data_IF_041329989237
#
_entry.id   IF_041329989237
#
_cell.length_a   1.000
_cell.length_b   1.000
_cell.length_c   1.000
_cell.angle_alpha   90.00
_cell.angle_beta   90.00
_cell.angle_gamma   90.00
#
_symmetry.space_group_name_H-M   'P 1'
#
loop_
_entity.id
_entity.type
_entity.pdbx_description
1 polymer ?
#
# COMPACT_ATOMS: atom_id res chain seq x y z
N UNK A 1 -41.15 -25.15 33.23
CA UNK A 1 -41.39 -26.08 31.86
C UNK A 1 -40.10 -25.79 30.84
N UNK A 2 -39.95 -26.82 30.53
CA UNK A 2 -38.29 -27.02 29.68
C UNK A 2 -38.68 -26.84 28.32
N UNK A 3 -37.82 -25.47 27.86
CA UNK A 3 -37.48 -25.35 26.74
C UNK A 3 -36.73 -26.52 26.02
N UNK A 4 -37.22 -27.68 25.66
CA UNK A 4 -36.67 -28.59 24.82
C UNK A 4 -36.03 -28.38 23.40
N UNK A 5 -36.89 -27.59 22.88
CA UNK A 5 -36.91 -26.73 21.42
C UNK A 5 -35.20 -26.41 21.28
N UNK A 6 -35.52 -24.89 22.48
CA UNK A 6 -34.31 -24.10 22.64
C UNK A 6 -32.94 -24.87 23.39
N UNK A 7 -33.38 -26.28 24.16
CA UNK A 7 -32.41 -26.84 24.39
C UNK A 7 -31.67 -27.29 23.03
N UNK A 8 -32.58 -28.21 22.57
CA UNK A 8 -31.91 -28.73 21.23
C UNK A 8 -31.07 -28.19 20.45
N UNK A 9 -31.26 -26.53 20.20
CA UNK A 9 -30.46 -25.76 19.02
C UNK A 9 -29.28 -25.23 19.79
N UNK A 10 -29.30 -24.79 21.23
CA UNK A 10 -28.23 -24.67 21.96
C UNK A 10 -27.27 -25.79 21.95
N UNK A 11 -27.81 -26.94 22.19
CA UNK A 11 -26.85 -28.01 22.10
C UNK A 11 -26.34 -28.22 21.09
N UNK A 12 -26.81 -27.78 20.07
CA UNK A 12 -26.11 -28.60 18.30
C UNK A 12 -25.37 -27.42 18.09
N UNK A 13 -25.24 -26.23 18.49
CA UNK A 13 -24.59 -24.97 18.09
C UNK A 13 -23.54 -24.65 19.17
N UNK A 14 -23.53 -25.58 19.98
CA UNK A 14 -22.27 -25.29 20.88
C UNK A 14 -21.15 -25.11 20.42
N UNK A 15 -20.58 -25.84 19.49
CA UNK A 15 -19.32 -25.58 18.29
C UNK A 15 -19.13 -24.24 17.71
N UNK A 16 -20.23 -23.35 17.67
CA UNK A 16 -20.47 -22.03 16.73
C UNK A 16 -19.83 -21.12 17.98
N UNK A 17 -19.45 -19.95 17.74
CA UNK A 17 -19.00 -18.79 18.14
C UNK A 17 -19.86 -18.59 19.23
N UNK A 18 -19.82 -18.21 20.64
CA UNK A 18 -20.85 -17.52 21.04
C UNK A 18 -21.88 -16.06 20.73
N UNK A 19 -21.43 -14.96 20.18
CA UNK A 19 -21.89 -14.23 19.48
C UNK A 19 -22.62 -14.15 18.27
N UNK A 20 -21.87 -15.41 17.22
CA UNK A 20 -22.67 -15.92 16.11
C UNK A 20 -23.83 -17.13 16.58
N UNK A 21 -23.88 -17.69 17.35
CA UNK A 21 -24.61 -18.55 18.09
C UNK A 21 -25.83 -17.94 18.88
N UNK A 22 -25.56 -16.64 19.63
CA UNK A 22 -26.88 -16.03 20.51
C UNK A 22 -27.82 -15.54 18.87
N UNK A 23 -26.89 -14.62 18.07
CA UNK A 23 -27.06 -14.15 17.04
C UNK A 23 -28.29 -15.21 16.41
N UNK A 24 -27.71 -16.64 16.43
CA UNK A 24 -29.18 -17.37 15.80
C UNK A 24 -29.82 -18.26 16.34
N UNK A 25 -29.90 -17.24 17.63
CA UNK A 25 -31.24 -18.15 18.47
C UNK A 25 -32.03 -16.61 19.04
N UNK A 26 -31.46 -15.78 18.36
CA UNK A 26 -32.53 -14.54 19.03
C UNK A 26 -33.74 -14.41 18.61
N UNK A 27 -34.14 -15.04 17.13
CA UNK A 27 -35.36 -14.13 16.74
C UNK A 27 -36.64 -16.08 17.45
N UNK A 28 -35.82 -17.02 17.65
CA UNK A 28 -36.34 -18.04 18.22
C UNK A 28 -36.77 -17.67 19.85
N UNK A 29 -35.56 -17.20 20.92
CA UNK A 29 -35.93 -16.52 22.27
C UNK A 29 -37.16 -15.66 22.17
N UNK A 30 -37.05 -14.79 21.15
CA UNK A 30 -38.09 -13.63 21.12
C UNK A 30 -39.31 -14.07 20.74
N UNK A 31 -39.52 -14.75 19.89
CA UNK A 31 -40.53 -15.73 19.50
C UNK A 31 -41.41 -16.43 20.22
N UNK A 32 -40.37 -17.19 21.60
CA UNK A 32 -40.71 -18.07 22.53
C UNK A 32 -41.40 -17.13 23.59
N UNK A 33 -40.50 -15.86 23.77
CA UNK A 33 -41.35 -14.70 24.38
C UNK A 33 -42.35 -14.45 24.77
N UNK A 34 -42.78 -13.53 23.56
CA UNK A 34 -43.59 -12.90 23.20
C UNK A 34 -45.30 -14.09 23.14
N UNK A 35 -44.56 -15.36 23.03
CA UNK A 35 -45.71 -16.66 22.80
C UNK A 35 -45.95 -16.87 23.80
N UNK A 36 -45.22 -16.57 25.24
CA UNK A 36 -45.86 -16.73 26.59
C UNK A 36 -46.27 -15.95 27.22
N UNK A 37 -45.57 -14.10 26.98
CA UNK A 37 -46.76 -13.03 27.18
C UNK A 37 -48.39 -13.37 26.82
N UNK A 38 -48.85 -14.07 25.74
CA UNK A 38 -49.90 -14.38 25.16
C UNK A 38 -50.57 -15.28 25.43
N UNK A 39 -49.88 -16.34 26.96
CA UNK A 39 -50.79 -17.39 27.47
C UNK A 39 -50.37 -19.00 26.66
N UNK A 40 -49.45 -18.73 25.93
CA UNK A 40 -49.32 -19.77 24.80
C UNK A 40 -48.07 -21.09 25.16
N UNK A 41 -48.20 -22.30 25.18
CA UNK A 41 -47.74 -23.55 25.70
C UNK A 41 -46.27 -23.66 24.89
N UNK A 42 -44.85 -23.72 25.85
CA UNK A 42 -44.02 -24.09 24.55
C UNK A 42 -44.05 -25.57 23.31
N UNK A 43 -45.30 -26.63 23.61
CA UNK A 43 -45.42 -27.04 23.03
C UNK A 43 -46.62 -26.50 21.72
N UNK A 44 -47.30 -26.15 22.01
CA UNK A 44 -48.01 -25.02 20.78
C UNK A 44 -46.82 -24.42 19.84
N UNK A 45 -45.97 -23.40 20.76
CA UNK A 45 -44.68 -22.40 19.84
C UNK A 45 -43.73 -23.78 19.07
N UNK A 46 -43.69 -24.69 19.60
CA UNK A 46 -42.40 -25.80 19.19
C UNK A 46 -43.30 -26.46 17.61
N UNK A 47 -44.52 -27.07 17.92
CA UNK A 47 -45.56 -27.44 16.79
C UNK A 47 -45.69 -26.51 15.60
N UNK A 48 -45.32 -24.89 16.22
CA UNK A 48 -45.75 -24.22 14.60
C UNK A 48 -44.10 -23.94 14.33
N UNK A 49 -43.13 -24.20 14.74
CA UNK A 49 -41.90 -23.99 14.13
C UNK A 49 -41.40 -25.08 13.36
N UNK A 50 -42.16 -26.42 14.32
CA UNK A 50 -41.96 -27.89 13.42
C UNK A 50 -40.72 -28.32 14.29
N UNK A 51 -39.46 -29.09 13.26
CA UNK A 51 -38.30 -29.66 13.90
C UNK A 51 -37.59 -29.33 13.88
N UNK A 52 -37.28 -29.13 15.36
CA UNK A 52 -35.83 -28.35 15.86
C UNK A 52 -34.51 -29.11 15.48
N UNK A 53 -34.47 -30.41 15.19
CA UNK A 53 -33.10 -31.08 14.50
C UNK A 53 -33.20 -30.46 12.22
N UNK A 54 -34.14 -30.37 12.11
CA UNK A 54 -33.85 -29.96 10.63
C UNK A 54 -33.55 -28.44 11.14
N UNK A 55 -34.24 -27.40 11.53
CA UNK A 55 -34.08 -26.09 11.61
C UNK A 55 -32.51 -25.97 11.82
N UNK A 56 -31.75 -27.13 13.03
CA UNK A 56 -30.25 -27.18 13.32
C UNK A 56 -29.69 -27.26 12.11
N UNK A 57 -30.17 -28.62 11.50
CA UNK A 57 -29.37 -28.44 9.97
C UNK A 57 -29.06 -27.36 8.98
N UNK A 58 -30.28 -26.59 9.03
CA UNK A 58 -30.10 -25.66 8.06
C UNK A 58 -29.26 -24.23 8.50
N UNK A 59 -29.60 -24.04 9.78
CA UNK A 59 -28.76 -22.65 10.58
C UNK A 59 -27.17 -23.16 10.12
N UNK A 60 -26.53 -24.59 10.34
CA UNK A 60 -25.62 -25.19 10.17
C UNK A 60 -24.94 -24.99 9.08
N UNK A 61 -25.58 -25.01 7.78
CA UNK A 61 -25.89 -25.12 6.61
C UNK A 61 -25.59 -23.79 6.14
N UNK A 62 -26.17 -22.71 6.38
CA UNK A 62 -26.05 -21.48 6.11
C UNK A 62 -25.23 -20.84 6.98
N UNK A 63 -24.41 -21.47 8.14
CA UNK A 63 -23.71 -20.78 8.42
C UNK A 63 -21.61 -21.18 7.91
N UNK A 64 -21.84 -22.44 7.53
CA UNK A 64 -20.78 -23.08 7.24
C UNK A 64 -20.82 -22.45 5.40
N UNK A 65 -21.47 -22.17 4.55
CA UNK A 65 -21.88 -21.40 3.25
C UNK A 65 -21.35 -19.73 3.74
N UNK A 66 -21.79 -19.59 4.44
CA UNK A 66 -21.61 -17.76 4.85
C UNK A 66 -20.23 -17.44 5.37
N UNK A 67 -19.73 -18.29 5.88
CA UNK A 67 -18.37 -17.99 6.50
C UNK A 67 -17.36 -18.48 5.31
N UNK A 68 -17.37 -19.91 4.30
CA UNK A 68 -16.71 -20.02 3.50
C UNK A 68 -16.70 -19.15 2.39
N UNK A 69 -17.98 -18.63 1.92
CA UNK A 69 -17.76 -17.17 0.88
C UNK A 69 -17.09 -16.10 1.96
N UNK A 70 -17.90 -15.59 2.99
CA UNK A 70 -16.89 -14.42 3.57
C UNK A 70 -15.04 -14.93 4.23
N UNK A 71 -14.76 -16.09 4.30
CA UNK A 71 -13.20 -16.38 4.11
C UNK A 71 -12.36 -16.25 2.71
N UNK A 72 -13.09 -16.65 1.63
CA UNK A 72 -12.74 -16.71 0.67
C UNK A 72 -12.61 -15.09 -0.21
N UNK A 73 -13.78 -14.47 -0.09
CA UNK A 73 -13.42 -12.97 -0.02
C UNK A 73 -12.45 -12.36 0.24
N UNK A 74 -12.33 -12.60 1.88
CA UNK A 74 -11.11 -11.86 2.95
C UNK A 74 -9.88 -12.38 2.40
N UNK A 75 -9.31 -13.80 2.20
CA UNK A 75 -8.18 -13.53 1.69
C UNK A 75 -8.00 -13.53 0.36
N UNK A 76 -9.39 -13.40 -0.72
CA UNK A 76 -8.88 -12.93 -2.09
C UNK A 76 -8.51 -11.09 -1.85
N UNK A 77 -9.03 -10.63 -1.17
CA UNK A 77 -9.07 -9.50 -1.06
C UNK A 77 -7.91 -8.61 -0.42
N UNK A 78 -7.40 -9.79 0.77
CA UNK A 78 -5.93 -9.46 1.65
C UNK A 78 -4.81 -9.88 0.71
N UNK A 79 -5.21 -10.64 -0.26
CA UNK A 79 -4.05 -11.05 -0.97
C UNK A 79 -3.83 -10.22 -1.78
N UNK A 80 -4.78 -9.43 -2.69
CA UNK A 80 -4.88 -8.61 -3.74
C UNK A 80 -4.47 -6.93 -2.96
N UNK A 81 -4.58 -7.08 -1.59
CA UNK A 81 -4.00 -5.91 -1.09
C UNK A 81 -2.42 -6.16 -0.96
N UNK A 82 -2.03 -6.95 -0.60
CA UNK A 82 -0.74 -7.21 -0.20
C UNK A 82 -0.20 -7.15 -1.54
N UNK A 83 -0.71 -7.57 -2.31
CA UNK A 83 -0.23 -7.56 -4.11
C UNK A 83 0.22 -6.13 -4.46
N UNK A 84 -0.94 -5.37 -4.28
CA UNK A 84 -1.01 -3.87 -4.16
C UNK A 84 0.16 -3.13 -4.09
N UNK A 85 0.13 -3.00 -2.40
CA UNK A 85 1.31 -2.83 -1.49
C UNK A 85 2.50 -3.14 -2.19
N UNK A 86 2.54 -4.34 -1.76
CA UNK A 86 4.14 -4.84 -2.21
C UNK A 86 4.14 -4.55 -3.66
N UNK A 87 3.37 -4.42 -5.01
CA UNK A 87 3.80 -4.00 -6.03
C UNK A 87 3.88 -2.19 -5.84
N UNK A 88 3.22 -1.30 -5.42
CA UNK A 88 3.56 -0.09 -5.06
C UNK A 88 4.95 0.49 -4.31
N UNK A 89 5.67 -0.15 -2.93
CA UNK A 89 6.93 -0.47 -2.60
C UNK A 89 7.59 -0.83 -3.47
N UNK A 90 7.81 -1.99 -4.22
CA UNK A 90 8.31 -2.00 -5.25
C UNK A 90 9.01 -1.37 -6.74
N UNK A 91 7.75 -0.31 -6.95
CA UNK A 91 7.73 0.59 -7.85
C UNK A 91 8.55 1.81 -7.43
N UNK A 92 8.37 1.88 -6.05
CA UNK A 92 8.77 3.00 -5.58
C UNK A 92 10.24 3.01 -5.50
N UNK A 93 10.82 1.85 -5.07
CA UNK A 93 12.05 1.41 -4.97
C UNK A 93 12.69 1.41 -6.28
N UNK A 94 12.50 0.75 -6.93
CA UNK A 94 13.07 0.78 -8.47
C UNK A 94 13.13 1.70 -9.06
N UNK A 95 11.74 2.79 -9.10
CA UNK A 95 11.88 3.54 -10.15
C UNK A 95 12.48 4.70 -9.33
N UNK A 96 12.50 5.17 -8.04
CA UNK A 96 12.02 6.62 -7.61
C UNK A 96 13.61 6.55 -7.34
N UNK A 97 14.52 5.11 -6.40
CA UNK A 97 15.89 4.75 -5.69
C UNK A 97 16.73 5.70 -7.03
N UNK A 98 16.47 4.72 -8.27
CA UNK A 98 17.70 5.48 -9.29
C UNK A 98 17.31 6.92 -9.90
N UNK A 99 16.44 7.43 -10.12
CA UNK A 99 15.88 8.94 -10.19
C UNK A 99 16.34 9.51 -9.02
N UNK A 100 16.05 9.35 -8.19
CA UNK A 100 16.62 10.39 -6.91
C UNK A 100 18.40 10.17 -6.59
N UNK A 101 18.92 8.88 -6.99
CA UNK A 101 20.82 8.80 -7.31
C UNK A 101 20.76 9.83 -8.26
N UNK A 102 20.39 9.54 -9.86
CA UNK A 102 20.72 10.54 -10.79
C UNK A 102 20.66 11.95 -10.36
N UNK A 103 19.62 11.97 -9.90
CA UNK A 103 19.18 13.87 -9.46
C UNK A 103 20.24 14.21 -8.39
N UNK A 104 20.47 13.14 -7.56
CA UNK A 104 21.29 13.72 -6.52
C UNK A 104 23.01 14.00 -6.91
N UNK A 105 23.37 13.24 -7.38
CA UNK A 105 24.92 12.89 -8.60
C UNK A 105 24.91 14.50 -9.64
N UNK A 106 23.67 14.73 -10.40
CA UNK A 106 23.29 16.05 -11.04
C UNK A 106 23.44 16.89 -10.09
N UNK A 107 23.06 16.69 -9.04
CA UNK A 107 23.17 18.36 -8.22
C UNK A 107 24.22 18.63 -7.64
N UNK A 108 25.16 17.35 -7.16
CA UNK A 108 26.52 17.47 -6.57
C UNK A 108 27.67 18.41 -7.80
N UNK A 109 27.54 17.25 -8.90
CA UNK A 109 28.11 17.76 -10.03
C UNK A 109 27.83 19.23 -10.07
N UNK A 110 26.74 19.56 -10.40
CA UNK A 110 26.49 21.06 -10.33
C UNK A 110 27.86 22.07 -9.43
N UNK A 111 27.30 21.66 -7.95
CA UNK A 111 27.80 22.22 -7.28
C UNK A 111 29.47 22.35 -7.47
N UNK A 112 29.98 21.00 -7.27
CA UNK A 112 31.46 20.81 -7.78
C UNK A 112 31.66 21.83 -9.38
N UNK A 113 31.11 22.03 -10.04
CA UNK A 113 31.40 23.18 -11.19
C UNK A 113 31.26 24.22 -10.52
N UNK A 114 30.38 24.64 -9.67
CA UNK A 114 30.00 26.15 -9.14
C UNK A 114 31.48 26.24 -8.34
N UNK A 115 32.13 25.54 -7.62
CA UNK A 115 32.72 25.50 -6.65
C UNK A 115 34.00 25.98 -7.42
N UNK A 116 33.84 24.94 -8.57
CA UNK A 116 36.03 24.79 -9.11
C UNK A 116 35.46 26.56 -9.64
N UNK A 117 34.60 26.97 -10.06
CA UNK A 117 34.50 27.89 -11.11
C UNK A 117 34.60 29.40 -10.44
N UNK A 118 33.96 29.43 -8.38
CA UNK A 118 34.18 30.28 -7.27
C UNK A 118 35.61 30.04 -6.57
N UNK A 119 35.96 28.69 -6.71
CA UNK A 119 37.96 28.78 -5.95
C UNK A 119 38.62 29.60 -6.05
N UNK A 120 38.71 30.07 -7.73
CA UNK A 120 40.05 30.78 -8.04
C UNK A 120 39.79 32.15 -7.27
N UNK A 121 38.51 33.15 -6.88
CA UNK A 121 38.33 33.80 -5.88
C UNK A 121 39.01 33.78 -4.41
N UNK A 122 38.72 32.90 -4.09
CA UNK A 122 39.04 32.56 -3.05
C UNK A 122 40.43 32.51 -3.09
N UNK A 123 41.09 31.86 -4.05
CA UNK A 123 42.39 31.47 -3.80
C UNK A 123 43.23 32.69 -3.99
N UNK A 124 43.03 33.42 -4.55
CA UNK A 124 43.19 34.83 -5.13
C UNK A 124 43.38 35.91 -3.65
N UNK A 125 42.88 35.40 -2.82
CA UNK A 125 42.49 36.96 -1.34
C UNK A 125 43.01 35.66 -0.12
N UNK A 126 43.23 34.17 -0.41
CA UNK A 126 43.56 33.37 0.85
C UNK A 126 45.53 33.54 0.99
N UNK A 127 45.89 33.81 2.11
CA UNK A 127 47.50 33.71 2.32
C UNK A 127 48.50 32.33 2.33
N UNK A 128 47.11 31.13 1.78
CA UNK A 128 47.73 29.83 2.31
C UNK A 128 48.40 29.48 0.93
N UNK A 129 48.73 29.50 -0.15
CA UNK A 129 49.45 28.83 -1.46
C UNK A 129 50.45 29.96 -1.13
N UNK A 130 51.96 29.11 -1.56
CA UNK A 130 53.11 29.55 -1.54
C UNK A 130 53.85 30.83 -2.54
N UNK A 131 54.71 31.66 -1.89
CA UNK A 131 54.32 33.27 -2.44
C UNK A 131 54.53 33.06 -4.23
N UNK A 132 54.29 32.39 -4.89
CA UNK A 132 54.82 32.13 -6.25
C UNK A 132 53.81 32.26 -6.82
N UNK A 133 53.85 33.79 -7.03
CA UNK A 133 52.50 34.30 -7.74
C UNK A 133 52.22 33.83 -9.43
N UNK A 134 53.11 32.86 -9.64
CA UNK A 134 53.21 32.50 -11.06
C UNK A 134 52.16 31.05 -10.71
N UNK A 135 52.18 30.25 -9.80
CA UNK A 135 52.16 28.91 -9.36
C UNK A 135 50.16 29.53 -9.04
N UNK A 136 50.23 30.41 -8.41
CA UNK A 136 49.17 30.78 -7.69
C UNK A 136 47.65 30.84 -9.07
N UNK A 137 48.36 31.89 -10.20
CA UNK A 137 48.00 32.23 -11.52
C UNK A 137 47.69 31.13 -12.12
N UNK A 138 48.21 30.08 -12.31
CA UNK A 138 48.44 28.74 -13.04
C UNK A 138 47.20 28.14 -12.86
N UNK A 139 47.10 28.16 -11.20
CA UNK A 139 46.38 27.30 -10.19
C UNK A 139 45.09 27.62 -10.55
N UNK A 140 44.21 29.12 -10.48
CA UNK A 140 43.16 29.81 -10.32
C UNK A 140 42.95 29.72 -12.45
N UNK A 141 43.91 29.66 -13.24
CA UNK A 141 43.48 29.55 -14.12
C UNK A 141 42.81 28.05 -14.86
N UNK A 142 43.46 27.05 -14.16
CA UNK A 142 43.46 25.65 -14.20
C UNK A 142 41.99 25.00 -13.54
N UNK A 143 41.90 25.90 -12.69
CA UNK A 143 40.05 25.65 -11.70
C UNK A 143 39.13 26.30 -12.33
N UNK A 144 38.87 27.63 -12.95
CA UNK A 144 38.44 28.36 -13.78
C UNK A 144 37.87 27.37 -14.87
N UNK A 145 39.14 26.66 -15.72
CA UNK A 145 38.59 26.40 -17.02
C UNK A 145 38.10 25.48 -16.71
N UNK A 146 38.43 24.22 -15.67
CA UNK A 146 37.74 23.14 -15.58
C UNK A 146 36.55 23.28 -14.69
N UNK A 147 35.49 24.17 -14.46
CA UNK A 147 34.80 24.55 -13.48
C UNK A 147 33.47 24.85 -14.66
N UNK A 148 34.03 25.61 -15.69
CA UNK A 148 33.29 26.56 -16.72
C UNK A 148 32.95 25.45 -17.64
N UNK A 149 33.76 23.99 -17.90
CA UNK A 149 33.97 22.75 -18.70
C UNK A 149 32.87 21.68 -17.84
N UNK A 150 33.37 21.39 -16.67
CA UNK A 150 32.00 20.66 -15.65
C UNK A 150 30.76 21.48 -16.17
N UNK A 151 30.71 22.38 -15.33
CA UNK A 151 29.32 23.22 -15.95
C UNK A 151 28.40 22.82 -16.84
N UNK A 152 29.01 23.31 -18.66
CA UNK A 152 29.08 23.05 -19.61
C UNK A 152 28.45 21.70 -19.93
N UNK A 153 29.39 20.52 -19.56
CA UNK A 153 29.21 19.12 -19.40
C UNK A 153 27.51 18.88 -18.75
N UNK A 154 27.65 19.45 -17.37
CA UNK A 154 26.16 19.70 -16.42
C UNK A 154 24.82 19.55 -17.62
N UNK A 155 24.89 21.56 -17.88
CA UNK A 155 24.25 21.52 -18.69
C UNK A 155 23.30 20.43 -19.96
N UNK A 156 24.41 19.87 -20.82
CA UNK A 156 24.49 18.81 -21.44
C UNK A 156 23.82 18.06 -21.01
N UNK A 157 24.40 17.42 -19.60
CA UNK A 157 23.94 16.41 -19.04
C UNK A 157 22.26 16.46 -18.68
N UNK A 158 22.24 17.89 -18.26
CA UNK A 158 20.66 18.07 -17.64
C UNK A 158 19.56 18.17 -18.92
N UNK A 159 20.27 18.25 -20.28
CA UNK A 159 19.19 18.09 -21.08
C UNK A 159 18.98 17.09 -21.70
N UNK A 160 19.67 15.75 -21.88
CA UNK A 160 19.21 14.47 -21.86
C UNK A 160 18.75 13.77 -20.74
N UNK A 161 19.19 13.85 -19.22
CA UNK A 161 18.13 13.63 -17.99
C UNK A 161 16.92 13.91 -18.33
N UNK A 162 16.58 15.28 -18.91
CA UNK A 162 15.32 16.04 -19.26
C UNK A 162 14.47 15.03 -19.84
N UNK A 163 15.55 14.91 -21.36
CA UNK A 163 14.84 14.17 -22.86
C UNK A 163 14.64 12.72 -22.06
N UNK A 164 15.10 12.27 -21.25
CA UNK A 164 14.78 10.68 -20.63
C UNK A 164 13.94 10.58 -20.24
N UNK A 165 13.42 11.40 -18.85
CA UNK A 165 12.49 11.79 -17.90
C UNK A 165 10.89 11.80 -18.99
N UNK A 166 11.00 12.61 -19.78
CA UNK A 166 9.93 13.14 -20.61
C UNK A 166 9.53 11.91 -21.33
N UNK A 167 10.83 10.98 -22.08
CA UNK A 167 10.20 9.68 -22.52
C UNK A 167 9.65 8.76 -21.75
N UNK A 168 10.02 8.44 -21.29
CA UNK A 168 9.32 7.80 -19.41
C UNK A 168 8.04 8.08 -19.21
N UNK A 169 7.88 9.38 -19.29
CA UNK A 169 6.22 9.82 -18.66
C UNK A 169 5.40 9.64 -19.92
N UNK A 170 6.29 10.36 -21.17
CA UNK A 170 4.99 9.55 -22.59
C UNK A 170 4.93 8.21 -22.76
N UNK A 171 6.38 7.11 -22.47
CA UNK A 171 5.96 5.88 -22.60
C UNK A 171 4.64 4.89 -21.52
N UNK A 172 4.82 5.87 -19.94
CA UNK A 172 3.91 5.22 -19.17
C UNK A 172 2.47 5.81 -19.41
N UNK A 173 2.60 7.13 -20.21
CA UNK A 173 1.25 7.73 -20.01
C UNK A 173 0.68 6.89 -21.48
N UNK A 174 1.43 6.42 -21.84
CA UNK A 174 1.10 5.63 -23.59
C UNK A 174 -0.14 4.28 -23.10
N UNK A 175 0.88 3.48 -22.38
CA UNK A 175 0.42 2.37 -21.71
C UNK A 175 -0.71 2.66 -21.03
N UNK A 176 -1.03 3.56 -19.95
CA UNK A 176 -2.13 3.77 -19.66
C UNK A 176 -3.79 4.24 -20.31
N UNK A 177 -3.12 5.11 -21.42
CA UNK A 177 -3.89 5.49 -22.58
C UNK A 177 -4.43 4.18 -23.25
N UNK A 178 -3.56 2.86 -23.19
CA UNK A 178 -4.13 1.67 -23.91
C UNK A 178 -4.05 1.93 -25.53
N UNK A 179 -3.18 3.13 -26.06
CA UNK A 179 -2.99 2.91 -27.74
C UNK A 179 -1.71 2.05 -27.84
N UNK A 180 -2.33 0.80 -27.96
CA UNK A 180 -1.42 0.34 -29.22
C UNK A 180 -0.37 0.56 -29.99
N UNK A 181 0.94 0.79 -29.69
CA UNK A 181 1.77 0.79 -30.36
C UNK A 181 1.79 0.53 -31.84
N UNK A 182 1.21 1.31 -33.11
CA UNK A 182 1.18 0.87 -34.42
C UNK A 182 2.55 1.30 -34.68
#
# INVERSE_FOLDING_TARGET
MKNEFLNTLEAGLRHIPETDREEMLYDFKEHFEVGFAEGRTYKELSEELGSPKEILKDLLTDYTISKAESEKSVKNVSRAMVAVISLSFLNLIFVLGPVLTIVGVYIALCAVAIAFTLSPLAILTSGYFTDEYTVRFFTALTLSSLGVLLGAGAVSLGKFLYNLILKYIKMNSRIIKGEKAV
#
